data_IF_619582843127
#
_entry.id   IF_619582843127
#
_cell.length_a   1.000
_cell.length_b   1.000
_cell.length_c   1.000
_cell.angle_alpha   90.00
_cell.angle_beta   90.00
_cell.angle_gamma   90.00
#
_symmetry.space_group_name_H-M   'P 1'
#
loop_
_entity.id
_entity.type
_entity.pdbx_description
1 polymer ?
#
# COMPACT_ATOMS: atom_id res chain seq x y z
N UNK A 1 34.97 -38.67 11.69
CA UNK A 1 35.80 -37.47 12.42
C UNK A 1 35.68 -36.35 11.37
N UNK A 2 35.27 -35.42 11.13
CA UNK A 2 33.79 -34.62 11.67
C UNK A 2 33.29 -33.37 10.47
N UNK A 3 32.43 -33.35 9.65
CA UNK A 3 31.02 -33.11 9.96
C UNK A 3 31.24 -32.03 10.60
N UNK A 4 31.49 -30.89 9.62
CA UNK A 4 31.28 -29.54 9.97
C UNK A 4 30.15 -29.27 8.81
N UNK A 5 28.76 -28.77 9.21
CA UNK A 5 28.24 -28.21 10.33
C UNK A 5 27.28 -27.07 9.43
N UNK A 6 26.83 -27.08 8.57
CA UNK A 6 25.84 -25.86 7.86
C UNK A 6 24.80 -25.89 8.55
N UNK A 7 24.81 -24.93 9.32
CA UNK A 7 23.80 -24.29 9.90
C UNK A 7 23.06 -23.93 8.62
N UNK A 8 21.92 -24.68 9.15
CA UNK A 8 20.26 -24.15 7.79
C UNK A 8 19.55 -23.17 8.65
N UNK A 9 20.17 -22.53 8.14
CA UNK A 9 19.41 -20.99 8.11
C UNK A 9 17.51 -21.43 7.77
N UNK A 10 16.39 -21.42 8.58
CA UNK A 10 15.45 -21.68 8.39
C UNK A 10 14.97 -20.45 6.90
N UNK A 11 15.76 -20.65 5.76
CA UNK A 11 14.70 -20.16 4.70
C UNK A 11 13.33 -20.87 4.93
N UNK A 12 12.32 -20.22 5.88
CA UNK A 12 11.12 -20.50 4.75
C UNK A 12 10.81 -20.36 3.95
N UNK A 13 10.81 -21.72 2.97
CA UNK A 13 10.71 -21.92 1.97
C UNK A 13 9.15 -21.09 1.31
N UNK A 14 9.05 -20.11 1.11
CA UNK A 14 7.68 -19.06 0.38
C UNK A 14 7.64 -19.86 -1.21
N UNK A 15 8.78 -20.51 -1.49
CA UNK A 15 8.54 -20.72 -2.85
C UNK A 15 7.89 -22.13 -2.84
N UNK A 16 7.81 -22.91 -2.42
CA UNK A 16 7.23 -24.30 -2.01
C UNK A 16 5.95 -24.74 -1.97
N UNK A 17 5.09 -23.56 -1.20
CA UNK A 17 3.59 -23.52 -1.51
C UNK A 17 2.94 -23.36 -2.93
N UNK A 18 2.92 -24.12 -4.45
CA UNK A 18 2.86 -24.65 -4.83
C UNK A 18 1.15 -24.23 -4.49
N UNK A 19 0.16 -23.91 -4.68
CA UNK A 19 -1.45 -24.34 -4.90
C UNK A 19 -2.05 -25.09 -3.92
N UNK A 20 -1.32 -25.54 -2.82
CA UNK A 20 -2.13 -25.75 -1.29
C UNK A 20 -3.68 -25.46 -1.17
N UNK A 21 -4.68 -26.00 -1.59
CA UNK A 21 -5.82 -26.00 -1.78
C UNK A 21 -6.13 -25.13 -0.02
N UNK A 22 -5.64 -23.56 -0.16
CA UNK A 22 -6.39 -22.90 0.73
C UNK A 22 -8.29 -22.85 0.79
N UNK A 23 -8.48 -23.92 1.84
CA UNK A 23 -10.16 -23.35 1.84
C UNK A 23 -9.96 -22.61 3.24
N UNK A 24 -11.01 -21.70 2.87
CA UNK A 24 -11.46 -20.59 4.24
C UNK A 24 -12.15 -21.61 4.89
N UNK A 25 -12.98 -22.48 5.09
CA UNK A 25 -13.47 -22.99 5.99
C UNK A 25 -12.65 -24.13 6.55
N UNK A 26 -11.49 -24.89 6.36
CA UNK A 26 -10.69 -25.70 6.99
C UNK A 26 -9.39 -25.59 7.32
N UNK A 27 -8.91 -24.10 6.61
CA UNK A 27 -7.76 -23.90 6.70
C UNK A 27 -7.42 -22.75 7.86
N UNK A 28 -6.79 -23.65 8.97
CA UNK A 28 -6.38 -22.69 10.12
C UNK A 28 -5.75 -21.80 9.95
N UNK A 29 -5.92 -20.52 10.31
CA UNK A 29 -4.82 -18.89 10.42
C UNK A 29 -4.06 -19.48 11.47
N UNK A 30 -2.46 -18.76 10.97
CA UNK A 30 -1.78 -18.81 12.39
C UNK A 30 -0.43 -17.56 11.46
N UNK A 31 0.25 -17.42 12.43
CA UNK A 31 1.68 -16.71 11.83
C UNK A 31 1.89 -16.74 10.44
N UNK A 32 2.07 -17.98 9.76
CA UNK A 32 2.35 -18.23 8.44
C UNK A 32 1.64 -17.36 7.26
N UNK A 33 -0.06 -17.07 7.86
CA UNK A 33 -0.72 -16.48 6.64
C UNK A 33 -0.89 -15.55 6.66
N UNK A 34 -0.34 -14.91 7.41
CA UNK A 34 -0.28 -13.22 7.15
C UNK A 34 1.23 -12.61 7.54
N UNK A 35 1.13 -11.76 6.34
CA UNK A 35 2.19 -11.01 6.33
C UNK A 35 2.08 -9.28 6.81
N UNK A 36 3.05 -8.58 7.20
CA UNK A 36 2.72 -7.39 6.81
C UNK A 36 2.72 -6.33 6.09
N UNK A 37 3.38 -5.08 5.97
CA UNK A 37 3.68 -4.29 4.78
C UNK A 37 5.44 -4.30 4.90
N UNK A 38 5.41 -3.99 3.54
CA UNK A 38 6.92 -4.37 3.30
C UNK A 38 8.06 -6.01 3.18
N UNK A 39 6.94 -6.91 4.16
CA UNK A 39 7.61 -8.06 4.62
C UNK A 39 7.38 -9.19 4.20
N UNK A 40 6.78 -8.78 2.81
CA UNK A 40 6.70 -9.65 1.39
C UNK A 40 7.78 -9.94 0.49
N UNK A 41 7.27 -10.39 -0.61
CA UNK A 41 8.07 -10.38 -2.15
C UNK A 41 7.76 -9.41 -2.93
N UNK A 42 8.64 -8.38 -3.57
CA UNK A 42 8.33 -7.48 -4.76
C UNK A 42 7.69 -8.83 -5.81
N UNK A 43 7.19 -8.21 -6.84
CA UNK A 43 6.46 -8.81 -8.12
C UNK A 43 7.81 -9.13 -8.91
N UNK A 44 8.23 -10.02 -9.68
CA UNK A 44 9.39 -10.24 -10.57
C UNK A 44 9.06 -9.01 -11.20
N UNK A 45 8.00 -8.06 -11.80
CA UNK A 45 8.21 -7.00 -12.58
C UNK A 45 8.84 -5.58 -11.84
N UNK A 46 8.51 -5.83 -10.39
CA UNK A 46 9.00 -4.78 -9.67
C UNK A 46 10.51 -4.11 -10.26
N UNK A 47 10.66 -2.72 -10.06
CA UNK A 47 12.18 -2.41 -10.25
C UNK A 47 12.81 -2.97 -11.27
N UNK A 48 11.69 -3.53 -12.98
CA UNK A 48 12.36 -3.79 -13.76
C UNK A 48 12.27 -2.37 -14.46
N UNK A 49 13.54 -1.85 -15.45
CA UNK A 49 13.91 -0.95 -16.33
C UNK A 49 12.20 -1.30 -17.38
N UNK A 50 11.52 0.24 -17.60
CA UNK A 50 10.85 -0.10 -18.73
C UNK A 50 11.32 1.31 -19.80
N UNK A 51 10.74 1.16 -20.69
CA UNK A 51 10.92 2.34 -22.10
C UNK A 51 9.66 3.08 -21.51
N UNK A 52 9.40 4.23 -21.15
CA UNK A 52 9.02 4.53 -20.69
C UNK A 52 7.91 6.47 -21.71
N UNK A 53 9.11 6.67 -22.38
CA UNK A 53 8.96 8.03 -23.48
C UNK A 53 9.66 7.92 -24.20
N UNK A 54 9.25 8.56 -25.81
CA UNK A 54 9.76 8.71 -26.60
C UNK A 54 10.05 10.11 -26.95
N UNK A 55 11.97 10.58 -27.34
CA UNK A 55 11.94 12.08 -27.63
C UNK A 55 11.14 12.27 -29.14
N UNK A 56 11.29 13.53 -29.40
CA UNK A 56 10.28 13.92 -30.49
C UNK A 56 11.33 13.90 -32.36
N UNK A 57 12.75 13.59 -31.63
CA UNK A 57 13.67 13.79 -32.97
C UNK A 57 13.52 12.36 -33.70
N UNK A 58 12.81 10.91 -32.43
CA UNK A 58 12.64 9.67 -32.79
C UNK A 58 14.47 8.88 -32.75
N UNK A 59 14.95 9.84 -31.69
CA UNK A 59 17.01 9.46 -31.42
C UNK A 59 17.24 8.69 -30.34
N UNK A 60 16.25 9.06 -29.17
CA UNK A 60 16.29 8.20 -28.01
C UNK A 60 15.01 8.06 -27.43
N UNK A 61 15.44 7.21 -26.55
CA UNK A 61 13.65 7.07 -25.19
C UNK A 61 13.92 6.99 -23.60
N UNK A 62 13.57 7.49 -22.84
CA UNK A 62 13.43 7.44 -21.79
C UNK A 62 13.47 5.76 -20.80
N UNK A 63 14.83 5.30 -20.16
CA UNK A 63 14.18 4.21 -19.45
C UNK A 63 13.86 4.82 -17.85
N UNK A 64 12.28 4.19 -17.12
CA UNK A 64 12.28 4.55 -15.89
C UNK A 64 12.14 2.90 -15.11
N UNK A 65 12.09 3.15 -14.14
CA UNK A 65 12.05 2.09 -12.78
C UNK A 65 10.98 1.82 -12.59
N UNK A 66 10.04 0.44 -12.76
CA UNK A 66 8.61 0.31 -12.38
C UNK A 66 8.36 0.19 -10.94
N UNK A 67 7.34 1.26 -9.83
CA UNK A 67 7.18 0.98 -8.77
C UNK A 67 6.14 -0.26 -8.83
N UNK A 68 5.59 -1.48 -8.28
CA UNK A 68 4.51 -1.87 -7.87
C UNK A 68 3.48 -1.49 -7.39
N UNK A 69 4.15 -0.39 -6.54
CA UNK A 69 2.58 -0.07 -5.54
C UNK A 69 2.37 -0.85 -4.59
N UNK A 70 2.86 -2.49 -4.21
CA UNK A 70 2.11 -3.26 -3.11
C UNK A 70 2.19 -3.37 -1.77
N UNK A 71 1.72 -3.88 -0.99
CA UNK A 71 1.62 -3.52 0.64
C UNK A 71 2.28 -4.50 0.43
N UNK A 72 2.85 -6.04 0.20
CA UNK A 72 3.56 -6.98 0.81
C UNK A 72 5.05 -6.57 -0.08
N UNK A 73 5.56 -5.71 -1.10
CA UNK A 73 6.83 -5.42 -2.11
C UNK A 73 7.86 -4.73 -0.76
N UNK A 74 8.62 -5.08 -0.53
CA UNK A 74 9.49 -4.45 0.76
C UNK A 74 10.06 -2.79 0.30
N UNK A 75 10.02 -2.95 -0.88
CA UNK A 75 10.60 -1.09 -1.97
C UNK A 75 9.79 -0.34 -2.08
N UNK A 76 8.16 -0.76 -2.14
CA UNK A 76 7.27 -0.05 -2.59
C UNK A 76 6.10 0.00 -1.43
N UNK A 77 6.73 -0.58 -0.47
CA UNK A 77 5.23 -0.60 0.36
C UNK A 77 4.90 1.18 1.12
N UNK A 78 6.14 1.77 1.35
CA UNK A 78 5.93 2.87 2.27
C UNK A 78 4.77 3.71 1.34
N UNK A 79 5.09 4.00 -0.05
CA UNK A 79 4.07 4.69 -0.97
C UNK A 79 2.69 4.39 -1.13
N UNK A 80 2.47 2.66 -1.26
CA UNK A 80 1.32 2.53 -1.00
C UNK A 80 0.48 2.39 0.40
N UNK A 81 1.40 2.70 1.77
CA UNK A 81 0.84 2.97 3.01
C UNK A 81 0.20 4.35 2.67
N UNK A 82 1.15 5.47 2.84
CA UNK A 82 0.43 6.74 2.54
C UNK A 82 -0.54 7.10 1.66
N UNK A 83 -0.62 5.84 0.61
CA UNK A 83 -1.51 6.73 -0.64
C UNK A 83 -2.72 6.02 0.41
N UNK A 84 -2.86 5.53 0.75
CA UNK A 84 -3.95 4.77 1.29
C UNK A 84 -4.30 5.53 2.59
N UNK A 85 -3.45 6.18 3.88
CA UNK A 85 -3.46 6.91 4.32
C UNK A 85 -4.45 8.15 3.85
N UNK A 86 -3.65 8.55 2.77
CA UNK A 86 -4.15 9.52 2.07
C UNK A 86 -5.57 9.94 1.88
N UNK A 87 -6.09 8.67 1.14
CA UNK A 87 -7.23 7.94 0.66
C UNK A 87 -8.29 8.64 1.44
N UNK A 88 -7.86 7.67 2.25
CA UNK A 88 -8.74 7.56 4.06
C UNK A 88 -9.07 8.51 4.75
N UNK A 89 -8.01 9.11 4.69
CA UNK A 89 -7.89 10.23 5.79
C UNK A 89 -8.80 11.44 5.09
N UNK A 90 -8.50 11.93 3.24
CA UNK A 90 -9.62 12.86 2.93
C UNK A 90 -10.94 12.22 3.02
N UNK A 91 -11.30 10.65 3.00
CA UNK A 91 -12.52 10.77 2.89
C UNK A 91 -12.99 10.73 4.41
N UNK A 92 -12.51 10.32 5.41
CA UNK A 92 -13.03 10.56 6.56
C UNK A 92 -13.17 12.29 6.98
N UNK A 93 -12.32 12.89 6.53
CA UNK A 93 -12.27 13.93 6.98
C UNK A 93 -13.53 14.93 6.50
N UNK A 94 -13.74 15.09 4.69
CA UNK A 94 -15.18 15.01 4.06
C UNK A 94 -16.63 14.77 4.62
N UNK A 95 -16.46 13.27 5.23
CA UNK A 95 -17.60 13.20 5.44
C UNK A 95 -17.61 13.67 7.01
N UNK A 96 -16.60 14.29 8.00
CA UNK A 96 -16.81 15.07 8.65
C UNK A 96 -17.08 16.16 8.69
N UNK A 97 -16.33 16.75 7.96
CA UNK A 97 -17.28 18.57 7.03
C UNK A 97 -18.74 18.03 7.07
N UNK A 98 -19.41 17.03 5.96
CA UNK A 98 -20.43 16.90 5.90
C UNK A 98 -21.86 16.74 6.92
N UNK A 99 -21.29 15.57 7.89
CA UNK A 99 -21.89 15.57 8.93
C UNK A 99 -22.07 16.27 9.93
N UNK A 100 -20.98 16.80 10.11
CA UNK A 100 -20.49 17.82 11.75
C UNK A 100 -19.90 17.10 12.75
N UNK A 101 -19.47 15.28 12.43
CA UNK A 101 -19.39 14.77 13.80
C UNK A 101 -17.68 14.27 13.37
N UNK A 102 -17.16 14.00 14.07
CA UNK A 102 -15.85 13.63 14.28
C UNK A 102 -15.52 11.75 14.33
N UNK A 103 -14.49 11.46 13.66
CA UNK A 103 -14.68 10.04 14.00
C UNK A 103 -14.16 9.47 15.59
N UNK A 104 -14.39 8.39 16.08
CA UNK A 104 -14.12 7.90 17.18
C UNK A 104 -13.24 6.65 16.78
N UNK A 105 -12.16 5.83 18.04
CA UNK A 105 -11.41 5.10 17.81
C UNK A 105 -11.73 3.55 18.47
N UNK A 106 -12.11 2.70 17.91
CA UNK A 106 -12.72 1.45 18.68
C UNK A 106 -11.73 0.13 18.17
N UNK A 107 -11.77 -0.87 18.61
CA UNK A 107 -11.10 -2.17 18.49
C UNK A 107 -11.98 -3.33 19.02
N UNK A 108 -12.61 -3.94 17.58
CA UNK A 108 -12.74 -5.32 18.35
C UNK A 108 -11.81 -6.53 18.37
N UNK A 109 -11.74 -7.33 19.42
CA UNK A 109 -10.94 -8.66 19.91
C UNK A 109 -11.89 -9.43 19.94
N UNK A 110 -11.04 -10.54 19.78
CA UNK A 110 -11.95 -12.33 19.67
C UNK A 110 -10.82 -12.51 21.11
N UNK A 111 -12.09 -13.73 21.40
CA UNK A 111 -10.97 -14.24 22.92
C UNK A 111 -9.72 -15.14 22.34
N UNK A 112 -8.57 -14.55 23.31
CA UNK A 112 -7.33 -15.20 22.75
C UNK A 112 -7.13 -16.89 22.74
N UNK A 113 -8.23 -17.48 23.27
CA UNK A 113 -8.00 -18.71 23.24
C UNK A 113 -8.29 -19.56 21.89
N UNK A 114 -9.16 -18.86 21.01
CA UNK A 114 -10.01 -18.99 19.77
C UNK A 114 -8.86 -18.65 18.72
N UNK A 115 -7.89 -18.13 19.03
CA UNK A 115 -7.04 -17.13 18.07
C UNK A 115 -6.30 -18.38 17.45
N UNK A 116 -5.76 -19.46 17.44
CA UNK A 116 -4.86 -20.79 17.45
C UNK A 116 -5.94 -21.41 16.53
N UNK A 117 -6.90 -21.89 16.58
CA UNK A 117 -7.67 -22.62 15.46
C UNK A 117 -8.86 -21.98 14.48
N UNK A 118 -8.49 -20.24 14.61
CA UNK A 118 -9.12 -19.51 13.47
C UNK A 118 -9.02 -19.98 12.07
N UNK A 119 -9.93 -19.99 11.64
CA UNK A 119 -10.15 -20.75 10.30
C UNK A 119 -10.39 -18.85 9.53
N UNK A 120 -10.49 -18.79 8.01
CA UNK A 120 -10.74 -17.90 7.14
C UNK A 120 -11.98 -17.31 7.54
N UNK A 121 -13.17 -18.56 7.43
CA UNK A 121 -14.01 -18.28 7.61
C UNK A 121 -14.73 -17.73 8.58
N UNK A 122 -13.99 -18.07 9.91
CA UNK A 122 -14.36 -17.83 10.92
C UNK A 122 -13.98 -16.39 11.76
N UNK A 123 -13.05 -15.83 11.10
CA UNK A 123 -12.35 -14.78 10.99
C UNK A 123 -13.07 -13.84 10.32
N UNK A 124 -13.90 -14.27 8.99
CA UNK A 124 -14.83 -13.29 8.35
C UNK A 124 -16.09 -13.22 9.00
N UNK A 125 -16.85 -14.48 10.09
CA UNK A 125 -17.76 -14.27 10.42
C UNK A 125 -17.30 -13.14 11.91
N UNK A 126 -16.25 -13.29 12.71
CA UNK A 126 -16.11 -12.32 13.13
C UNK A 126 -15.72 -11.07 12.87
N UNK A 127 -15.83 -10.45 11.98
CA UNK A 127 -15.66 -9.49 11.69
C UNK A 127 -16.67 -8.96 10.92
N UNK A 128 -18.30 -9.55 10.66
CA UNK A 128 -19.81 -10.00 10.43
C UNK A 128 -19.92 -9.19 11.51
N UNK A 129 -19.92 -10.07 12.39
CA UNK A 129 -20.20 -10.05 13.76
C UNK A 129 -20.13 -8.66 14.69
N UNK A 130 -18.99 -8.46 14.02
CA UNK A 130 -18.29 -7.29 14.90
C UNK A 130 -19.41 -5.73 14.59
N UNK A 131 -19.11 -6.21 13.52
CA UNK A 131 -19.91 -4.36 12.28
C UNK A 131 -21.46 -5.01 12.72
N UNK A 132 -22.06 -5.64 12.57
CA UNK A 132 -23.53 -5.89 13.14
C UNK A 132 -23.95 -5.51 14.47
N UNK A 133 -22.69 -5.82 15.77
CA UNK A 133 -22.87 -5.04 16.68
C UNK A 133 -22.87 -3.53 16.73
N UNK A 134 -22.00 -3.04 16.30
CA UNK A 134 -21.17 -1.57 15.93
C UNK A 134 -22.69 -0.86 15.56
N UNK A 135 -23.29 -1.68 14.06
CA UNK A 135 -24.70 -1.46 14.04
C UNK A 135 -25.85 -1.10 14.63
N UNK A 136 -25.50 -1.92 15.61
CA UNK A 136 -27.04 -2.18 16.60
C UNK A 136 -27.15 -0.82 17.85
N UNK A 137 -25.37 -0.50 18.23
CA UNK A 137 -25.00 0.62 18.81
C UNK A 137 -25.35 1.72 17.99
N UNK A 138 -25.67 2.32 17.02
CA UNK A 138 -26.02 3.12 16.16
C UNK A 138 -24.61 3.20 15.59
N UNK A 139 -23.86 2.86 14.99
CA UNK A 139 -22.51 3.05 14.11
C UNK A 139 -23.60 2.95 12.56
N UNK A 140 -23.25 4.38 12.16
CA UNK A 140 -23.69 4.63 10.72
C UNK A 140 -22.52 4.06 9.77
N UNK A 141 -21.44 4.56 9.84
CA UNK A 141 -20.60 4.57 8.94
C UNK A 141 -19.10 4.41 9.56
N UNK A 142 -18.06 3.69 8.86
CA UNK A 142 -16.77 3.95 9.43
C UNK A 142 -15.94 3.08 8.48
N UNK A 143 -14.77 3.59 9.10
CA UNK A 143 -13.64 3.03 8.54
C UNK A 143 -13.43 1.25 9.70
N UNK A 144 -12.28 0.26 8.80
CA UNK A 144 -12.22 -0.39 9.65
C UNK A 144 -10.41 -0.55 8.83
N UNK A 145 -10.21 -1.73 9.81
CA UNK A 145 -8.21 -2.27 9.53
C UNK A 145 -7.77 -3.31 9.87
N UNK A 146 -7.41 -4.53 9.56
CA UNK A 146 -7.99 -5.89 10.32
C UNK A 146 -5.97 -5.90 10.56
N UNK A 147 -6.12 -6.78 11.72
CA UNK A 147 -4.48 -6.92 12.30
C UNK A 147 -4.73 -8.06 13.35
N UNK A 148 -4.03 -9.42 12.46
CA UNK A 148 -3.38 -10.38 13.07
C UNK A 148 -2.75 -10.58 14.05
N UNK A 149 -1.93 -9.53 14.54
CA UNK A 149 -0.99 -9.43 15.55
C UNK A 149 -0.64 -8.23 16.26
N UNK A 150 -0.33 -8.69 17.61
CA UNK A 150 -0.26 -7.95 18.91
C UNK A 150 1.33 -7.91 19.23
N UNK A 151 1.81 -7.26 19.77
CA UNK A 151 2.99 -6.83 20.21
C UNK A 151 3.16 -7.98 21.49
N UNK A 152 4.24 -8.26 21.77
CA UNK A 152 4.21 -9.18 23.08
C UNK A 152 4.44 -8.08 24.05
N UNK A 153 3.77 -7.86 25.58
CA UNK A 153 3.89 -6.99 26.80
C UNK A 153 5.75 -6.89 26.75
N UNK A 154 6.01 -7.62 27.01
CA UNK A 154 7.74 -7.71 27.56
C UNK A 154 8.68 -6.88 26.23
N UNK A 155 8.17 -7.05 25.10
CA UNK A 155 8.98 -6.88 23.66
C UNK A 155 8.10 -5.49 24.01
N UNK A 156 7.13 -4.77 23.94
CA UNK A 156 6.25 -3.54 23.84
C UNK A 156 6.74 -2.26 25.25
N UNK A 157 7.40 -3.06 26.18
CA UNK A 157 8.20 -2.65 27.42
C UNK A 157 9.80 -1.87 27.30
N UNK A 158 10.37 -3.45 26.55
CA UNK A 158 11.49 -2.95 25.97
C UNK A 158 11.94 -2.17 24.75
N UNK A 159 10.61 -2.09 23.70
CA UNK A 159 11.12 -0.53 22.61
C UNK A 159 10.78 0.61 23.32
N UNK A 160 9.57 0.24 24.20
CA UNK A 160 9.92 2.12 24.67
C UNK A 160 10.78 2.57 25.80
N UNK A 161 11.41 1.66 25.97
CA UNK A 161 12.58 2.11 26.70
C UNK A 161 14.15 2.30 26.09
N UNK A 162 14.69 1.29 24.68
CA UNK A 162 15.45 1.51 23.67
C UNK A 162 14.94 2.53 22.46
N UNK A 163 13.61 3.12 22.84
CA UNK A 163 13.77 3.96 21.28
C UNK A 163 13.27 5.35 22.47
N UNK A 164 13.27 5.45 23.12
CA UNK A 164 12.59 6.41 23.66
C UNK A 164 10.66 6.87 23.99
N UNK A 165 10.24 7.36 24.56
CA UNK A 165 8.99 7.50 24.97
C UNK A 165 8.10 8.69 23.34
N UNK A 166 9.25 9.26 22.76
CA UNK A 166 9.18 10.14 21.50
C UNK A 166 8.92 9.12 20.35
N UNK A 167 8.97 7.69 20.33
CA UNK A 167 8.73 7.17 19.29
C UNK A 167 7.03 7.26 18.81
N UNK A 168 6.78 8.06 17.89
CA UNK A 168 5.63 8.35 16.78
C UNK A 168 5.40 6.81 16.81
N UNK A 169 3.99 6.81 16.27
CA UNK A 169 2.91 5.73 16.32
C UNK A 169 3.55 4.73 15.03
N UNK A 170 4.10 5.92 13.87
CA UNK A 170 4.64 4.93 12.56
C UNK A 170 6.22 4.30 12.96
N UNK A 171 7.05 5.03 13.64
CA UNK A 171 8.10 4.76 14.37
C UNK A 171 8.43 3.01 14.97
N UNK A 172 7.58 2.79 15.99
CA UNK A 172 7.57 1.45 16.86
C UNK A 172 6.99 0.18 15.80
N UNK A 173 6.32 0.21 14.96
CA UNK A 173 6.39 -0.80 13.76
C UNK A 173 7.72 -1.15 12.73
N UNK A 174 8.22 0.18 12.76
CA UNK A 174 9.24 0.54 11.51
C UNK A 174 10.64 -0.32 12.62
N UNK A 175 10.71 -0.05 13.93
CA UNK A 175 11.49 -0.58 14.92
C UNK A 175 11.92 -2.11 14.77
N UNK A 176 10.21 -2.42 15.55
CA UNK A 176 10.35 -3.93 15.26
C UNK A 176 10.76 -4.84 13.92
N UNK A 177 10.48 -4.05 12.97
CA UNK A 177 10.28 -4.66 11.37
C UNK A 177 11.98 -4.57 10.96
N UNK A 178 12.82 -4.36 11.80
CA UNK A 178 14.08 -3.78 11.63
C UNK A 178 15.09 -4.69 11.97
N UNK A 179 15.99 -5.50 11.47
CA UNK A 179 16.46 -6.75 11.58
C UNK A 179 17.93 -6.42 12.81
N UNK A 180 18.34 -4.75 12.71
CA UNK A 180 18.79 -4.53 13.67
C UNK A 180 18.42 -4.57 14.58
N UNK A 181 17.30 -4.05 15.22
CA UNK A 181 16.26 -3.55 16.22
C UNK A 181 16.16 -4.92 17.09
N UNK A 182 15.87 -6.11 16.43
CA UNK A 182 16.18 -7.49 16.95
C UNK A 182 17.02 -7.91 18.16
N UNK A 183 18.74 -7.47 17.64
CA UNK A 183 19.78 -7.63 18.12
C UNK A 183 19.19 -6.99 19.81
N UNK A 184 19.36 -5.67 19.29
CA UNK A 184 18.76 -4.95 20.23
C UNK A 184 17.84 -5.49 21.67
N UNK A 185 16.88 -5.63 20.98
CA UNK A 185 15.55 -6.61 21.95
C UNK A 185 16.07 -7.42 22.67
N UNK A 186 17.33 -8.29 21.97
CA UNK A 186 17.37 -9.39 22.19
C UNK A 186 18.54 -9.54 23.75
N UNK A 187 19.59 -8.31 23.22
CA UNK A 187 20.41 -8.00 24.12
C UNK A 187 19.45 -7.46 25.87
N UNK A 188 18.64 -6.68 25.36
CA UNK A 188 17.43 -6.62 26.48
C UNK A 188 16.93 -7.14 27.51
N UNK A 189 16.65 -8.14 26.94
CA UNK A 189 15.23 -8.99 27.30
C UNK A 189 16.08 -10.43 27.22
N UNK A 190 17.31 -10.67 27.18
CA UNK A 190 18.35 -11.75 27.23
C UNK A 190 17.30 -12.69 26.71
N UNK A 191 17.30 -12.94 25.47
CA UNK A 191 16.21 -13.35 24.65
C UNK A 191 17.01 -13.56 23.58
N UNK A 192 16.15 -14.93 22.64
CA UNK A 192 16.88 -15.26 21.45
C UNK A 192 16.27 -15.25 20.26
N UNK A 193 14.90 -14.09 20.33
CA UNK A 193 14.33 -14.07 18.51
C UNK A 193 14.98 -13.79 17.44
N UNK A 194 14.30 -14.65 16.44
CA UNK A 194 15.02 -14.94 15.16
C UNK A 194 14.57 -13.64 13.83
N UNK A 195 13.06 -13.30 14.49
CA UNK A 195 12.28 -12.18 13.40
C UNK A 195 11.15 -11.95 14.05
N UNK A 196 10.73 -10.55 13.61
CA UNK A 196 9.56 -9.80 14.16
C UNK A 196 8.37 -10.78 14.48
N UNK A 197 8.30 -11.90 13.48
CA UNK A 197 7.11 -12.90 14.10
C UNK A 197 7.21 -13.39 15.54
N UNK A 198 8.49 -13.51 16.21
CA UNK A 198 8.68 -13.92 17.61
C UNK A 198 8.46 -12.93 18.45
N UNK A 199 8.71 -11.62 18.01
CA UNK A 199 8.27 -10.19 18.81
C UNK A 199 6.49 -10.21 19.10
N UNK A 200 6.01 -10.97 18.31
CA UNK A 200 4.29 -11.00 18.25
C UNK A 200 4.19 -11.94 18.47
N UNK A 201 2.47 -12.00 18.95
CA UNK A 201 1.09 -12.90 19.30
C UNK A 201 0.67 -13.18 18.43
N UNK A 202 0.20 -13.87 17.72
CA UNK A 202 -0.82 -14.20 16.89
C UNK A 202 -2.47 -13.81 17.45
N UNK A 203 -3.12 -12.84 17.17
CA UNK A 203 -3.95 -12.56 17.51
C UNK A 203 -4.81 -11.42 17.77
N UNK A 204 -5.67 -12.03 15.93
CA UNK A 204 -6.97 -11.31 15.00
C UNK A 204 -7.66 -10.40 15.63
N UNK A 205 -7.89 -8.76 15.40
CA UNK A 205 -8.67 -8.08 16.13
C UNK A 205 -8.84 -7.22 14.59
N UNK A 206 -9.73 -6.05 14.90
CA UNK A 206 -9.88 -5.28 13.96
C UNK A 206 -10.12 -3.91 14.65
N UNK A 207 -9.48 -2.66 14.28
CA UNK A 207 -9.17 -1.36 13.97
C UNK A 207 -10.19 -0.82 14.07
N UNK A 208 -11.18 0.42 13.93
CA UNK A 208 -12.33 0.74 13.28
C UNK A 208 -12.16 2.60 13.82
N UNK A 209 -12.26 3.18 12.97
CA UNK A 209 -12.76 4.75 13.16
C UNK A 209 -13.91 4.95 13.02
N UNK A 210 -15.00 5.19 13.62
CA UNK A 210 -16.26 5.23 13.60
C UNK A 210 -17.03 6.35 13.90
N UNK A 211 -18.06 6.62 12.82
CA UNK A 211 -19.03 7.69 13.44
C UNK A 211 -20.54 7.14 13.64
N UNK A 212 -21.36 8.24 14.42
CA UNK A 212 -21.03 9.52 15.08
C UNK A 212 -20.40 9.37 15.69
N UNK A 213 -19.31 10.19 16.28
CA UNK A 213 -18.26 10.22 17.67
C UNK A 213 -18.94 10.07 18.73
N UNK A 214 -19.80 10.23 18.92
CA UNK A 214 -20.93 10.44 20.79
C UNK A 214 -20.85 8.88 20.94
N UNK A 215 -20.43 7.91 19.93
CA UNK A 215 -21.97 6.80 20.20
C UNK A 215 -20.88 5.93 21.73
N UNK A 216 -21.73 5.46 22.61
CA UNK A 216 -21.16 4.21 23.47
C UNK A 216 -21.18 2.64 22.72
N UNK A 217 -20.33 2.03 22.40
CA UNK A 217 -19.79 0.97 22.20
C UNK A 217 -19.83 0.19 23.31
N UNK A 218 -20.27 -1.27 23.56
CA UNK A 218 -19.76 -2.13 24.47
C UNK A 218 -19.89 -3.45 23.87
N UNK A 219 -19.20 -4.48 23.57
CA UNK A 219 -18.72 -5.97 23.18
C UNK A 219 -19.51 -6.84 24.44
N UNK A 220 -19.84 -8.02 24.24
CA UNK A 220 -20.01 -9.08 25.06
C UNK A 220 -19.06 -10.31 25.13
N UNK A 221 -19.32 -11.55 26.02
CA UNK A 221 -18.31 -12.10 25.86
C UNK A 221 -17.41 -12.76 25.16
N UNK A 222 -18.29 -12.75 23.44
CA UNK A 222 -17.32 -13.80 22.41
C UNK A 222 -16.90 -12.54 21.79
N UNK A 223 -17.28 -11.35 21.42
CA UNK A 223 -16.41 -10.36 20.57
C UNK A 223 -16.59 -9.04 21.95
N UNK A 224 -15.42 -8.89 21.96
CA UNK A 224 -14.86 -7.32 22.73
C UNK A 224 -14.72 -6.19 21.80
N UNK A 225 -15.72 -5.37 22.25
CA UNK A 225 -15.44 -4.12 21.44
C UNK A 225 -15.30 -2.70 22.65
N UNK A 226 -13.90 -2.12 22.08
CA UNK A 226 -13.58 -1.17 23.18
C UNK A 226 -12.98 -0.17 22.38
N UNK A 227 -13.99 1.12 23.10
CA UNK A 227 -13.80 2.32 22.92
C UNK A 227 -12.31 2.75 23.16
N UNK A 228 -11.34 3.34 22.43
CA UNK A 228 -9.90 4.03 22.89
C UNK A 228 -9.92 5.70 23.10
N UNK A 229 -9.23 5.96 24.43
CA UNK A 229 -9.20 6.72 24.96
C UNK A 229 -7.67 7.37 24.60
N UNK A 230 -7.35 9.01 23.89
CA UNK A 230 -6.72 9.45 23.87
C UNK A 230 -5.90 9.70 25.30
N UNK A 231 -4.72 10.18 25.10
CA UNK A 231 -4.00 10.97 26.53
C UNK A 231 -4.50 11.69 27.12
N UNK A 232 -5.04 12.22 26.28
CA UNK A 232 -5.73 13.79 26.61
C UNK A 232 -7.25 13.57 27.42
N UNK A 233 -7.79 12.10 27.58
CA UNK A 233 -9.04 11.79 27.79
C UNK A 233 -10.52 11.91 26.47
N UNK A 234 -10.31 12.18 25.88
CA UNK A 234 -10.76 12.07 24.50
C UNK A 234 -10.83 11.41 23.75
N UNK A 235 -11.97 10.83 22.87
CA UNK A 235 -12.19 9.49 22.41
C UNK A 235 -12.34 9.57 20.69
N UNK A 236 -12.66 10.83 20.79
CA UNK A 236 -12.82 11.61 18.49
C UNK A 236 -11.32 11.74 18.17
N UNK A 237 -11.15 11.81 16.79
CA UNK A 237 -10.02 12.46 16.24
C UNK A 237 -10.37 13.86 16.29
N UNK A 238 -9.99 14.58 16.49
CA UNK A 238 -10.62 16.02 16.19
C UNK A 238 -10.14 16.86 15.49
N UNK A 239 -8.84 16.32 14.65
CA UNK A 239 -8.29 17.31 13.48
C UNK A 239 -7.41 16.49 12.24
N UNK A 240 -7.21 17.22 11.36
CA UNK A 240 -6.49 16.04 10.23
C UNK A 240 -5.17 15.64 10.70
N UNK A 241 -4.78 15.85 11.54
CA UNK A 241 -3.21 15.42 12.02
C UNK A 241 -3.71 14.74 13.26
N UNK A 242 -4.79 14.23 13.84
CA UNK A 242 -4.88 13.05 14.30
C UNK A 242 -5.52 11.69 13.60
N UNK A 243 -6.13 12.07 12.59
CA UNK A 243 -7.11 11.10 11.32
C UNK A 243 -4.87 10.55 10.71
N UNK A 244 -4.63 11.39 10.15
CA UNK A 244 -3.42 11.13 10.12
C UNK A 244 -2.58 10.23 10.36
N UNK A 245 -2.28 10.34 11.58
CA UNK A 245 -1.12 9.80 12.11
C UNK A 245 -1.79 8.51 12.92
N UNK A 246 -3.07 7.89 13.12
CA UNK A 246 -4.18 6.94 13.56
C UNK A 246 -3.74 6.18 12.22
N UNK A 247 -4.43 6.62 11.01
CA UNK A 247 -4.41 6.04 10.00
C UNK A 247 -2.89 5.21 9.27
N UNK A 248 -1.85 6.42 9.47
CA UNK A 248 -0.56 6.03 9.32
C UNK A 248 -0.02 4.74 10.52
N UNK A 249 -0.54 4.94 11.62
CA UNK A 249 0.04 3.85 12.81
C UNK A 249 -0.34 2.62 11.97
N UNK A 250 -1.74 2.83 12.06
CA UNK A 250 -2.65 1.42 11.83
C UNK A 250 -2.22 0.67 10.31
N UNK A 251 -1.98 1.06 9.24
CA UNK A 251 -1.79 0.81 7.92
C UNK A 251 -0.28 0.06 7.91
N UNK A 252 0.60 0.94 9.10
CA UNK A 252 1.75 0.03 8.71
C UNK A 252 1.83 -1.34 9.14
N UNK A 253 0.77 -1.97 9.49
CA UNK A 253 1.39 -3.17 9.96
C UNK A 253 -0.12 -3.52 10.18
N UNK A 254 -0.87 -3.21 8.94
CA UNK A 254 -1.85 -4.01 8.58
C UNK A 254 -1.68 -5.82 8.37
N UNK A 255 -2.49 -6.09 8.25
CA UNK A 255 -2.42 -7.78 7.90
C UNK A 255 -2.64 -8.76 7.04
N UNK A 256 -1.53 -8.73 5.83
CA UNK A 256 -1.72 -9.07 4.50
C UNK A 256 -1.80 -10.42 4.49
N UNK A 257 -2.86 -11.06 4.00
CA UNK A 257 -3.07 -12.31 3.63
C UNK A 257 -1.99 -12.81 2.11
N UNK A 258 -1.13 -13.94 2.55
CA UNK A 258 -0.48 -14.25 1.81
C UNK A 258 -0.89 -14.98 0.38
N UNK A 259 -2.16 -15.61 0.96
CA UNK A 259 -2.92 -16.51 -0.30
C UNK A 259 -4.09 -15.66 -0.40
N UNK A 260 -3.79 -14.51 -0.88
CA UNK A 260 -4.65 -13.36 -1.43
C UNK A 260 -5.15 -13.49 -3.11
N UNK A 261 -4.97 -14.38 -3.57
CA UNK A 261 -5.31 -15.08 -4.70
C UNK A 261 -6.29 -15.69 -4.82
N UNK A 262 -6.91 -16.75 -4.07
CA UNK A 262 -7.51 -17.10 -3.93
C UNK A 262 -8.88 -16.90 -2.45
N UNK A 263 -8.71 -15.49 -1.59
CA UNK A 263 -9.18 -15.30 -0.74
C UNK A 263 -9.00 -13.21 -1.03
N UNK A 264 -10.52 -13.19 -1.56
CA UNK A 264 -10.33 -10.90 -1.55
C UNK A 264 -10.99 -10.97 -0.20
N UNK A 265 -9.65 -11.17 0.74
CA UNK A 265 -9.77 -10.37 2.16
C UNK A 265 -8.86 -9.28 2.03
N UNK A 266 -9.52 -8.26 1.41
CA UNK A 266 -8.49 -6.56 2.08
C UNK A 266 -8.41 -6.50 3.19
N UNK A 267 -7.49 -5.94 3.63
CA UNK A 267 -7.08 -5.41 4.96
C UNK A 267 -7.59 -3.83 5.85
N UNK A 268 -8.00 -3.18 4.79
CA UNK A 268 -8.54 -2.26 5.01
C UNK A 268 -9.53 -1.92 4.27
N UNK A 269 -10.57 -0.84 4.82
CA UNK A 269 -11.84 -0.82 4.21
C UNK A 269 -13.00 0.38 4.89
N UNK A 270 -13.70 0.16 4.10
CA UNK A 270 -15.04 0.91 4.41
C UNK A 270 -16.23 0.48 4.47
N UNK A 271 -17.51 1.09 5.58
CA UNK A 271 -18.27 -0.13 5.40
C UNK A 271 -19.62 1.23 6.11
N UNK A 272 -20.92 0.69 5.99
CA UNK A 272 -21.94 1.62 6.31
C UNK A 272 -22.07 2.60 5.55
N UNK A 273 -22.42 3.96 5.62
CA UNK A 273 -22.54 4.95 4.33
C UNK A 273 -21.53 5.20 3.88
N UNK A 274 -20.24 5.51 4.25
CA UNK A 274 -19.40 5.95 3.64
C UNK A 274 -18.92 4.52 2.69
N UNK A 275 -19.24 3.56 2.65
CA UNK A 275 -18.99 2.38 1.59
C UNK A 275 -18.95 2.94 0.16
N UNK A 276 -20.63 3.67 -0.15
CA UNK A 276 -20.68 4.52 -1.64
C UNK A 276 -20.80 5.57 -1.61
N UNK A 277 -20.70 6.35 -0.38
CA UNK A 277 -20.53 7.97 0.00
C UNK A 277 -19.03 8.36 -1.19
N UNK A 278 -19.40 9.21 -2.08
CA UNK A 278 -18.76 10.02 -2.55
C UNK A 278 -18.48 11.39 -2.15
N UNK A 279 -17.22 12.13 -2.43
CA UNK A 279 -17.03 13.44 -1.76
C UNK A 279 -18.01 14.42 -2.41
N UNK A 280 -18.01 14.49 -3.64
CA UNK A 280 -17.84 14.67 -5.02
C UNK A 280 -19.89 15.05 -5.03
N UNK A 281 -20.46 14.58 -4.23
CA UNK A 281 -22.00 14.66 -4.14
C UNK A 281 -22.57 15.16 -3.13
N UNK A 282 -21.54 16.04 -2.53
CA UNK A 282 -21.96 17.00 -1.17
C UNK A 282 -20.75 18.08 -1.05
N UNK A 283 -19.80 17.97 -1.37
CA UNK A 283 -18.89 19.23 -1.11
C UNK A 283 -18.16 19.73 -2.49
N UNK A 284 -17.68 21.05 -2.55
CA UNK A 284 -17.70 21.58 -3.74
C UNK A 284 -16.08 20.85 -4.02
N UNK A 285 -15.89 20.82 -5.25
CA UNK A 285 -13.97 20.62 -5.91
C UNK A 285 -13.06 21.23 -5.15
N UNK A 286 -13.34 23.09 -4.87
CA UNK A 286 -12.29 23.66 -4.11
C UNK A 286 -12.25 23.24 -2.39
N UNK A 287 -13.39 22.67 -1.50
CA UNK A 287 -13.21 22.28 -0.76
C UNK A 287 -12.94 21.25 -0.44
N UNK A 288 -12.99 20.08 -1.09
CA UNK A 288 -12.11 18.87 -1.46
C UNK A 288 -10.86 19.05 -1.65
N UNK A 289 -10.45 19.78 -2.14
CA UNK A 289 -9.01 20.36 -2.51
C UNK A 289 -8.34 20.97 -1.70
N UNK A 290 -9.13 22.17 -0.73
CA UNK A 290 -8.57 22.28 0.70
C UNK A 290 -7.91 20.98 1.45
N UNK A 291 -9.46 20.21 1.62
CA UNK A 291 -8.74 19.01 2.80
C UNK A 291 -7.76 17.96 1.75
N UNK A 292 -7.61 17.65 0.45
CA UNK A 292 -6.74 17.30 0.60
C UNK A 292 -5.19 17.88 0.41
N UNK A 293 -5.17 19.06 0.31
CA UNK A 293 -3.77 19.85 1.09
C UNK A 293 -3.70 19.84 2.03
N UNK A 294 -4.41 19.94 3.17
CA UNK A 294 -4.22 19.66 4.76
C UNK A 294 -3.56 18.72 4.85
N UNK A 295 -4.49 17.47 4.39
CA UNK A 295 -3.72 15.88 4.69
C UNK A 295 -2.85 15.82 4.22
N UNK A 296 -2.00 16.26 2.85
CA UNK A 296 -0.74 15.93 2.19
C UNK A 296 -0.28 17.17 2.63
N UNK A 297 0.25 18.36 2.96
CA UNK A 297 0.56 18.93 4.12
C UNK A 297 1.11 17.99 5.31
N UNK A 298 0.37 17.09 6.24
CA UNK A 298 0.47 16.60 7.20
C UNK A 298 1.60 15.25 6.87
N UNK A 299 1.17 14.77 5.31
CA UNK A 299 1.83 13.34 4.74
C UNK A 299 3.37 14.16 4.76
N UNK A 300 4.09 15.35 4.30
CA UNK A 300 4.75 16.09 3.51
C UNK A 300 5.26 16.03 5.07
N UNK A 301 5.47 16.33 6.23
CA UNK A 301 5.93 16.74 7.04
C UNK A 301 7.17 15.79 7.21
N UNK A 302 8.18 16.89 7.16
CA UNK A 302 9.74 16.33 7.71
C UNK A 302 10.15 15.05 6.37
N UNK A 303 9.70 15.41 5.44
CA UNK A 303 9.84 14.39 4.39
C UNK A 303 11.04 14.84 3.64
N UNK A 304 12.18 14.22 2.89
CA UNK A 304 13.28 14.41 1.98
C UNK A 304 12.78 14.51 0.53
N UNK A 305 11.90 14.05 0.85
CA UNK A 305 10.98 13.36 -0.73
C UNK A 305 9.45 13.92 -0.80
N UNK A 306 9.18 14.84 -1.14
CA UNK A 306 7.67 14.79 -0.69
C UNK A 306 6.92 14.78 -1.78
N UNK A 307 5.52 14.31 -1.30
CA UNK A 307 4.12 13.49 -1.84
C UNK A 307 3.42 15.19 -2.69
N UNK A 308 2.92 14.09 -3.78
CA UNK A 308 1.93 15.32 -4.57
C UNK A 308 0.53 14.30 -5.10
N UNK A 309 -0.09 14.83 -5.63
CA UNK A 309 -1.20 14.16 -5.83
C UNK A 309 -1.18 13.99 -7.59
N UNK A 310 -1.57 13.17 -8.44
CA UNK A 310 -1.85 13.45 -9.96
C UNK A 310 -2.62 13.38 -10.16
N UNK A 311 -2.93 13.48 -11.23
CA UNK A 311 -4.72 13.91 -12.34
C UNK A 311 -5.59 12.94 -12.00
N UNK A 312 -5.28 11.95 -11.56
CA UNK A 312 -6.22 10.93 -10.96
C UNK A 312 -6.90 10.84 -9.66
N UNK A 313 -5.87 11.49 -9.24
CA UNK A 313 -6.25 12.20 -7.72
C UNK A 313 -5.37 11.08 -6.62
N UNK A 314 -4.03 10.36 -7.20
CA UNK A 314 -3.48 9.57 -6.29
C UNK A 314 -1.97 10.09 -6.32
N UNK A 315 -1.36 9.20 -5.11
CA UNK A 315 -0.58 10.36 -4.70
C UNK A 315 0.83 9.50 -5.16
N UNK A 316 1.62 10.41 -5.44
CA UNK A 316 2.87 9.90 -6.32
C UNK A 316 3.82 10.77 -5.36
N UNK A 317 5.33 10.63 -6.27
CA UNK A 317 6.26 11.36 -5.56
C UNK A 317 6.38 12.60 -6.14
N UNK A 318 6.66 14.14 -5.76
CA UNK A 318 6.89 15.30 -6.10
C UNK A 318 7.93 14.84 -7.44
N UNK A 319 8.71 14.31 -7.16
CA UNK A 319 9.81 14.10 -7.90
C UNK A 319 9.89 13.31 -9.46
N UNK A 320 8.62 12.42 -9.57
CA UNK A 320 8.23 11.80 -10.51
C UNK A 320 7.81 12.51 -11.48
N UNK A 321 6.83 13.33 -10.48
CA UNK A 321 6.34 14.91 -11.31
C UNK A 321 7.18 16.24 -12.38
N UNK A 322 7.97 16.61 -11.53
CA UNK A 322 9.35 17.00 -11.93
C UNK A 322 10.14 16.34 -12.95
N UNK A 323 9.92 15.22 -12.76
CA UNK A 323 11.03 14.14 -14.03
C UNK A 323 9.79 13.92 -15.35
N UNK A 324 8.75 14.01 -14.98
CA UNK A 324 7.84 13.62 -16.39
C UNK A 324 7.14 15.38 -16.95
N UNK A 325 7.84 16.37 -15.95
CA UNK A 325 8.13 17.49 -16.88
C UNK A 325 9.27 18.04 -17.33
N UNK A 326 10.07 17.85 -16.77
CA UNK A 326 11.66 17.80 -17.35
C UNK A 326 11.67 17.21 -18.27
N UNK A 327 11.10 15.73 -18.59
CA UNK A 327 11.66 14.88 -19.78
C UNK A 327 10.73 16.02 -20.95
N UNK A 328 9.23 16.27 -20.78
CA UNK A 328 8.06 17.06 -21.63
C UNK A 328 9.10 18.07 -22.42
N UNK A 329 9.98 18.98 -21.07
CA UNK A 329 10.61 20.11 -21.73
C UNK A 329 11.91 19.77 -22.49
N UNK A 330 12.14 18.49 -22.62
CA UNK A 330 13.26 18.14 -22.90
C UNK A 330 12.80 17.31 -24.25
N UNK A 331 12.08 17.22 -24.45
CA UNK A 331 11.24 16.70 -25.96
C UNK A 331 10.58 15.82 -25.84
N UNK A 332 11.03 14.41 -24.19
CA UNK A 332 10.16 13.47 -24.43
C UNK A 332 8.70 13.35 -24.34
N UNK A 333 8.24 12.40 -25.06
CA UNK A 333 6.62 11.91 -25.20
C UNK A 333 5.98 10.99 -24.47
N UNK A 334 5.43 10.93 -23.63
CA UNK A 334 4.77 9.40 -22.82
C UNK A 334 4.16 8.82 -24.23
N UNK A 335 5.16 7.07 -23.80
CA UNK A 335 4.33 6.33 -25.06
C UNK A 335 2.78 6.28 -25.15
N UNK A 336 2.22 6.31 -24.01
CA UNK A 336 0.96 6.50 -24.04
C UNK A 336 -0.08 7.35 -24.83
N UNK A 337 0.74 8.62 -25.08
CA UNK A 337 -0.21 9.44 -25.98
C UNK A 337 -0.11 8.76 -27.87
N UNK A 338 0.90 8.13 -28.19
CA UNK A 338 1.28 7.47 -29.16
C UNK A 338 -0.44 6.48 -29.37
N UNK A 339 -1.31 6.08 -28.16
CA UNK A 339 -2.06 5.26 -28.22
C UNK A 339 -3.44 6.14 -28.49
N UNK A 340 -3.62 7.49 -28.82
CA UNK A 340 -4.91 7.86 -29.29
C UNK A 340 -5.15 7.27 -30.49
N UNK A 341 -6.83 6.55 -29.97
CA UNK A 341 -8.47 5.34 -30.70
C UNK A 341 -8.59 6.61 -32.03
N UNK A 342 -7.84 6.66 -32.68
CA UNK A 342 -8.80 7.06 -34.13
C UNK A 342 -7.63 7.17 -35.28
N UNK A 343 -8.40 7.16 -36.74
CA UNK A 343 -7.90 6.90 -37.72
C UNK A 343 -6.28 8.51 -38.04
N UNK A 344 -6.91 9.50 -37.72
CA UNK A 344 -6.60 10.54 -37.90
C UNK A 344 -5.11 10.74 -36.87
N UNK A 345 -5.40 9.93 -35.78
CA UNK A 345 -3.83 9.48 -34.74
C UNK A 345 -2.53 8.62 -35.94
N UNK A 346 -3.20 7.73 -36.86
CA UNK A 346 -2.56 6.95 -37.14
C UNK A 346 -1.78 7.97 -38.57
N UNK A 347 -2.34 8.41 -39.34
CA UNK A 347 -1.51 9.70 -40.64
C UNK A 347 -0.34 10.53 -39.01
N UNK A 348 -0.95 11.10 -38.10
CA UNK A 348 0.08 11.77 -37.90
C UNK A 348 1.14 11.39 -37.19
N UNK A 349 1.42 9.93 -37.04
CA UNK A 349 2.28 9.12 -36.26
C UNK A 349 3.32 8.92 -37.61
N UNK A 350 2.63 8.28 -39.19
CA UNK A 350 3.01 8.18 -39.77
C UNK A 350 3.99 9.45 -40.46
N UNK A 351 3.58 10.34 -40.74
CA UNK A 351 4.32 11.74 -40.96
C UNK A 351 5.24 12.23 -39.77
N UNK A 352 5.22 11.58 -38.86
CA UNK A 352 5.96 12.01 -37.33
C UNK A 352 7.00 11.12 -37.84
N UNK A 353 6.73 9.29 -38.31
CA UNK A 353 8.00 8.57 -38.28
C UNK A 353 8.65 9.38 -39.79
N UNK A 354 8.05 9.21 -40.87
CA UNK A 354 8.52 9.71 -41.95
C UNK A 354 9.71 11.02 -41.70
N UNK A 355 9.62 11.34 -40.58
CA UNK A 355 10.21 12.95 -40.63
C UNK A 355 11.61 12.77 -39.78
N UNK A 356 11.86 11.32 -39.01
CA UNK A 356 13.09 10.98 -38.55
C UNK A 356 13.91 10.82 -39.04
N UNK A 357 14.96 11.47 -39.18
CA UNK A 357 16.12 11.86 -39.59
C UNK A 357 17.24 10.44 -40.22
N UNK A 358 17.34 10.02 -39.44
CA UNK A 358 17.51 8.30 -39.23
C UNK A 358 16.70 7.21 -39.55
N UNK A 359 16.31 6.65 -41.05
CA UNK A 359 15.78 5.83 -41.08
C UNK A 359 15.92 4.17 -40.01
N UNK A 360 16.79 4.07 -39.72
CA UNK A 360 17.03 2.69 -38.54
C UNK A 360 16.17 3.22 -37.32
N UNK A 361 16.45 4.41 -37.38
CA UNK A 361 16.03 4.81 -35.69
C UNK A 361 14.06 4.82 -36.22
N UNK A 362 13.71 5.22 -37.13
CA UNK A 362 12.35 5.53 -37.64
C UNK A 362 11.93 4.49 -37.44
N UNK A 363 12.41 2.81 -38.32
CA UNK A 363 11.67 1.57 -37.80
C UNK A 363 12.27 1.25 -36.44
N UNK A 364 13.22 1.44 -35.62
CA UNK A 364 13.05 0.92 -34.22
C UNK A 364 11.98 1.78 -33.27
N UNK A 365 11.54 3.09 -33.68
CA UNK A 365 10.49 4.05 -33.03
C UNK A 365 8.59 3.05 -33.55
N UNK A 366 9.19 3.16 -34.61
CA UNK A 366 7.54 2.03 -35.14
C UNK A 366 7.70 0.85 -34.79
N UNK A 367 8.97 -0.11 -34.22
CA UNK A 367 8.50 -1.32 -33.26
C UNK A 367 8.07 -1.20 -31.92
N UNK A 368 8.66 0.09 -31.07
CA UNK A 368 8.27 0.28 -30.19
C UNK A 368 7.10 0.22 -29.76
N UNK A 369 6.34 1.44 -30.63
CA UNK A 369 4.85 2.12 -30.74
C UNK A 369 4.14 0.67 -30.61
N UNK A 370 4.14 0.09 -31.87
CA UNK A 370 3.76 -1.30 -31.96
C UNK A 370 4.00 -2.14 -30.93
N UNK A 371 4.73 -2.48 -30.28
CA UNK A 371 4.39 -3.16 -29.20
C UNK A 371 3.97 -2.88 -28.30
N UNK A 372 3.90 -1.82 -27.83
CA UNK A 372 3.49 -1.14 -26.62
C UNK A 372 1.90 -1.39 -26.74
N UNK A 373 1.41 -1.02 -28.38
CA UNK A 373 0.21 -1.12 -28.67
C UNK A 373 0.11 -2.77 -28.71
N UNK A 374 0.35 -3.77 -29.06
CA UNK A 374 0.16 -5.30 -28.91
C UNK A 374 -0.19 -5.15 -27.15
N UNK A 375 0.91 -4.99 -26.46
CA UNK A 375 0.59 -5.38 -25.15
C UNK A 375 -0.14 -4.35 -24.56
N UNK A 376 -0.66 -3.43 -24.85
CA UNK A 376 -1.94 -2.85 -24.36
C UNK A 376 -3.11 -3.61 -24.96
N UNK A 377 -3.40 -3.80 -25.72
CA UNK A 377 -3.99 -4.97 -26.32
C UNK A 377 -4.54 -6.06 -25.91
N UNK A 378 -3.45 -6.91 -25.50
CA UNK A 378 -3.42 -7.81 -24.63
C UNK A 378 -4.54 -7.98 -23.73
N UNK A 379 -5.45 -8.44 -23.40
CA UNK A 379 -6.08 -8.79 -22.08
C UNK A 379 -5.70 -10.71 -20.91
N UNK A 380 -4.38 -10.90 -21.73
CA UNK A 380 -4.09 -11.80 -20.89
C UNK A 380 -2.95 -11.06 -20.28
N UNK A 381 -2.24 -10.04 -20.50
CA UNK A 381 -0.80 -9.83 -19.88
C UNK A 381 -2.10 -8.51 -18.44
N UNK A 382 -1.81 -8.73 -17.37
CA UNK A 382 -1.89 -8.31 -16.32
C UNK A 382 -1.91 -6.44 -16.39
N UNK A 383 -2.60 -5.99 -16.20
CA UNK A 383 -2.78 -4.76 -16.48
C UNK A 383 -0.92 -3.77 -15.82
N UNK A 384 -1.16 -4.42 -14.66
CA UNK A 384 0.38 -3.52 -13.97
C UNK A 384 1.59 -4.17 -14.82
N UNK A 385 1.50 -5.09 -15.88
CA UNK A 385 2.88 -5.66 -16.63
C UNK A 385 2.46 -5.36 -18.01
N UNK A 386 1.70 -4.41 -18.37
CA UNK A 386 1.49 -3.66 -19.65
C UNK A 386 2.61 -2.60 -20.18
N UNK A 387 4.18 -3.53 -20.08
CA UNK A 387 5.16 -2.08 -19.96
C UNK A 387 5.81 -2.73 -21.46
N UNK A 388 6.96 -2.02 -22.15
CA UNK A 388 7.80 -1.86 -22.81
C UNK A 388 8.96 -2.92 -21.69
N UNK A 389 9.36 -3.56 -21.36
CA UNK A 389 10.54 -4.20 -19.97
C UNK A 389 11.92 -4.04 -21.16
N UNK A 390 13.17 -3.61 -20.62
CA UNK A 390 14.27 -3.14 -21.83
C UNK A 390 14.61 -4.91 -22.30
N UNK A 391 14.54 -5.93 -20.98
CA UNK A 391 14.56 -7.08 -21.41
C UNK A 391 14.21 -7.81 -22.24
N UNK A 392 12.98 -7.47 -23.04
CA UNK A 392 12.17 -8.32 -23.97
C UNK A 392 12.06 -7.34 -25.43
N UNK A 393 13.13 -6.48 -25.60
CA UNK A 393 13.05 -5.41 -26.05
C UNK A 393 14.16 -5.96 -27.27
N UNK A 394 14.26 -5.91 -28.55
CA UNK A 394 15.40 -5.94 -29.48
C UNK A 394 16.25 -4.92 -29.63
N UNK A 395 17.58 -5.25 -29.85
CA UNK A 395 18.97 -4.17 -29.32
C UNK A 395 17.98 -3.15 -30.58
N UNK A 396 19.04 -1.68 -30.15
CA UNK A 396 18.05 -0.71 -30.64
C UNK A 396 19.60 -0.63 -31.78
N UNK A 397 19.46 0.66 -32.63
CA UNK A 397 20.22 0.59 -33.85
C UNK A 397 21.39 1.68 -33.01
N UNK A 398 22.80 1.47 -33.17
CA UNK A 398 23.31 2.43 -32.55
C UNK A 398 23.35 4.07 -32.35
N UNK A 399 22.77 4.17 -33.30
CA UNK A 399 22.32 5.96 -33.57
C UNK A 399 21.15 6.07 -32.60
N UNK A 400 20.21 5.21 -32.01
CA UNK A 400 19.23 5.48 -30.94
C UNK A 400 19.95 5.15 -29.49
N UNK A 401 19.81 6.44 -28.51
CA UNK A 401 20.25 6.24 -27.41
C UNK A 401 18.80 5.58 -26.23
N UNK A 402 18.95 4.94 -25.44
CA UNK A 402 18.20 5.09 -24.48
C UNK A 402 19.29 5.80 -22.77
N UNK A 403 18.14 6.69 -22.49
CA UNK A 403 18.12 7.56 -21.55
C UNK A 403 17.90 7.16 -20.03
N UNK A 404 18.51 7.12 -19.18
CA UNK A 404 18.16 7.32 -17.32
C UNK A 404 17.72 9.22 -17.53
N UNK A 405 17.18 9.31 -16.95
CA UNK A 405 16.49 10.88 -16.47
C UNK A 405 17.43 10.85 -15.07
N UNK A 406 18.23 11.70 -15.01
CA UNK A 406 18.92 11.80 -13.81
C UNK A 406 18.44 13.11 -13.29
N UNK A 407 17.25 13.07 -12.12
CA UNK A 407 16.59 14.05 -11.75
C UNK A 407 17.10 14.29 -10.46
#
# INVERSE_FOLDING_TARGET
MSALGALGTLEYDYQKRQDELFDPKTTILNKGNFTVPGQGQSPDYCHTPYISHIHASGNSALEMIISCKLWRCPSCYRLKVDSEVFKYAVLLECYSLVTGDRPFRAVASMDSDKAYSLTLDEYRGFRRNAKDRLKRNGVTAGFKLDHPFRIKKSVQQAVRVLCGEETSSGGFWNYILNPSSINEINNYLDTDFKSWRDLVNFSPHVHYLLFPGHQKISGDKNIVITKLQKTDGSYTLDNVSDIVQHLRYLLTHCGILVNAGKSRMEPAGVFGDLRNWKPEDYLTPEEIQDIQLSVLNHLNEKRTTPYTVDDMGELCYLRDKEEEKTAEDAGYFPLKEFIAYDECTGECIDSWLSSIRNPDNAVYVEYLLSEYSRILKDTDIPQKKRRLFLGDLRDPPNSFKITKLNV
#
